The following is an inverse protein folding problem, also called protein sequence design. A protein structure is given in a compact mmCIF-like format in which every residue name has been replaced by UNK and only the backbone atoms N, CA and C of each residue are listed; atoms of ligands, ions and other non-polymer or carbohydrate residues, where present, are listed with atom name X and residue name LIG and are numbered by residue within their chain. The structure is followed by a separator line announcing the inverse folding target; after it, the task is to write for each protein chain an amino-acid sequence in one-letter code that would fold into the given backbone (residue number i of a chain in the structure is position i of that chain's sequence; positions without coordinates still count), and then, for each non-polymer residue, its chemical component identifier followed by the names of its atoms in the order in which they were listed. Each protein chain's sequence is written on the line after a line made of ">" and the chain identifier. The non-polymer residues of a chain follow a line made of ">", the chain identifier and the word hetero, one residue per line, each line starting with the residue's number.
data_IF_689043186000
#
_entry.id   IF_689043186000
#
_cell.length_a   1.000
_cell.length_b   1.000
_cell.length_c   1.000
_cell.angle_alpha   90.00
_cell.angle_beta   90.00
_cell.angle_gamma   90.00
#
_symmetry.space_group_name_H-M   'P 1'
#
loop_
_entity.id
_entity.type
_entity.pdbx_description
1 polymer ?
#
# COMPACT_ATOMS: atom_id res chain seq x y z
N UNK A 1 -30.52 -2.81 -22.98
CA UNK A 1 -28.99 -3.19 -23.19
C UNK A 1 -28.01 -1.59 -24.07
N UNK A 2 -27.03 -1.24 -23.15
CA UNK A 2 -26.37 -0.09 -23.93
C UNK A 2 -25.29 -0.09 -23.10
N UNK A 3 -24.47 -0.76 -23.77
CA UNK A 3 -22.96 -0.94 -23.04
C UNK A 3 -22.22 0.44 -23.96
N UNK A 4 -21.68 1.14 -23.00
CA UNK A 4 -21.03 2.52 -22.71
C UNK A 4 -19.62 2.36 -23.14
N UNK A 5 -19.17 2.33 -24.38
CA UNK A 5 -17.53 2.00 -24.49
C UNK A 5 -17.40 3.27 -24.42
N UNK A 6 -16.39 3.96 -23.29
CA UNK A 6 -15.72 4.92 -23.06
C UNK A 6 -14.92 5.07 -24.47
N UNK A 7 -14.82 6.89 -24.72
CA UNK A 7 -14.00 7.04 -25.61
C UNK A 7 -12.76 6.74 -25.51
N UNK A 8 -11.90 6.56 -26.62
CA UNK A 8 -10.48 6.45 -26.60
C UNK A 8 -10.11 7.63 -27.03
N UNK A 9 -9.03 8.06 -26.07
CA UNK A 9 -8.40 9.87 -25.63
C UNK A 9 -7.36 9.74 -26.86
N UNK A 10 -7.81 11.08 -27.27
CA UNK A 10 -7.09 11.54 -28.78
C UNK A 10 -6.01 12.21 -28.28
N UNK A 11 -4.52 11.83 -28.14
CA UNK A 11 -3.30 12.50 -27.76
C UNK A 11 -3.29 13.85 -29.11
N UNK A 12 -2.76 15.25 -28.94
CA UNK A 12 -2.40 15.92 -29.39
C UNK A 12 -1.22 16.13 -29.38
N UNK A 13 -0.69 16.05 -30.78
CA UNK A 13 0.80 16.24 -30.90
C UNK A 13 1.53 17.62 -31.25
N UNK A 14 2.52 17.33 -30.05
CA UNK A 14 3.69 18.29 -29.55
C UNK A 14 4.44 18.21 -28.43
N UNK A 15 5.48 18.26 -29.43
CA UNK A 15 6.82 17.78 -28.47
C UNK A 15 6.73 16.76 -27.47
N UNK A 16 6.51 15.43 -28.40
CA UNK A 16 7.06 14.03 -27.63
C UNK A 16 8.90 13.65 -27.35
N UNK A 17 9.54 14.23 -26.17
CA UNK A 17 10.30 13.69 -25.73
C UNK A 17 10.05 11.99 -25.67
N UNK A 18 10.88 11.29 -26.54
CA UNK A 18 10.52 9.81 -26.38
C UNK A 18 10.38 9.20 -25.48
N UNK A 19 8.69 9.05 -24.94
CA UNK A 19 8.04 8.52 -23.77
C UNK A 19 8.55 6.86 -23.65
N UNK A 20 9.28 6.27 -23.13
CA UNK A 20 9.55 4.53 -22.98
C UNK A 20 8.53 3.78 -23.42
N UNK A 21 8.71 2.66 -24.00
CA UNK A 21 7.73 1.98 -24.41
C UNK A 21 7.07 1.04 -23.29
N UNK A 22 7.58 1.09 -21.87
CA UNK A 22 7.33 0.61 -21.03
C UNK A 22 6.39 1.69 -20.63
N UNK A 23 6.79 3.03 -20.40
CA UNK A 23 5.83 3.69 -19.81
C UNK A 23 4.55 4.12 -20.15
N UNK A 24 4.59 3.95 -21.45
CA UNK A 24 3.20 3.64 -22.74
C UNK A 24 2.78 2.63 -22.09
N UNK A 25 2.84 1.10 -21.71
CA UNK A 25 2.64 -0.01 -21.36
C UNK A 25 2.01 0.44 -20.15
N UNK A 26 2.44 1.07 -19.00
CA UNK A 26 1.87 1.18 -17.88
C UNK A 26 0.91 2.62 -17.74
N UNK A 27 0.84 3.36 -18.55
CA UNK A 27 -0.10 4.57 -19.08
C UNK A 27 -1.59 3.71 -19.27
N UNK A 28 -1.55 2.84 -20.28
CA UNK A 28 -2.29 2.03 -21.23
C UNK A 28 -3.36 1.33 -19.86
N UNK A 29 -2.53 0.40 -19.39
CA UNK A 29 -3.17 -0.17 -18.54
C UNK A 29 -3.52 -0.06 -17.57
N UNK A 30 -2.91 1.31 -16.89
CA UNK A 30 -3.31 1.91 -15.62
C UNK A 30 -4.87 2.92 -15.98
N UNK A 31 -5.14 3.35 -17.28
CA UNK A 31 -6.27 3.85 -17.64
C UNK A 31 -7.22 3.19 -17.68
N UNK A 32 -7.10 1.99 -18.57
CA UNK A 32 -8.02 0.91 -18.74
C UNK A 32 -8.84 0.11 -17.60
N UNK A 33 -8.18 0.17 -16.73
CA UNK A 33 -8.76 -0.21 -15.20
C UNK A 33 -8.65 1.30 -14.22
N UNK A 34 -9.00 2.57 -14.44
CA UNK A 34 -9.15 3.38 -14.08
C UNK A 34 -10.47 3.71 -14.14
N UNK A 35 -11.39 5.11 -13.09
CA UNK A 35 -12.16 5.58 -13.34
C UNK A 35 -12.19 6.88 -14.54
N UNK A 36 -11.11 7.46 -14.54
CA UNK A 36 -10.25 8.53 -15.19
C UNK A 36 -10.17 8.28 -16.52
N UNK A 37 -10.00 8.98 -17.62
CA UNK A 37 -9.60 8.66 -19.13
C UNK A 37 -7.98 9.05 -19.18
N UNK A 38 -7.49 10.15 -18.35
CA UNK A 38 -6.00 10.67 -18.13
C UNK A 38 -5.57 10.33 -17.19
N UNK A 39 -3.52 10.11 -17.74
CA UNK A 39 -3.18 9.34 -16.80
C UNK A 39 -2.78 10.55 -15.53
N UNK A 40 -3.07 11.67 -15.83
CA UNK A 40 -2.59 12.86 -14.48
C UNK A 40 -3.65 12.48 -13.21
N UNK A 41 -4.91 11.72 -14.04
CA UNK A 41 -6.04 12.01 -12.83
C UNK A 41 -5.95 10.38 -12.18
N UNK A 42 -5.77 9.48 -13.35
CA UNK A 42 -6.25 7.97 -13.17
C UNK A 42 -4.83 7.61 -12.23
N UNK A 43 -3.73 8.26 -12.16
CA UNK A 43 -2.66 7.70 -11.76
C UNK A 43 -2.88 7.78 -9.73
N UNK A 44 -3.43 8.90 -9.61
CA UNK A 44 -4.33 9.23 -7.91
C UNK A 44 -5.26 8.34 -7.52
N UNK A 45 -5.79 7.80 -8.38
CA UNK A 45 -6.84 6.53 -7.68
C UNK A 45 -6.39 5.31 -6.91
N UNK A 46 -4.73 5.19 -7.34
CA UNK A 46 -4.36 3.88 -6.80
C UNK A 46 -3.29 3.86 -5.45
N UNK A 47 -4.06 2.90 -4.59
CA UNK A 47 -2.92 2.74 -3.41
C UNK A 47 -2.23 1.72 -2.99
N UNK A 48 -1.57 1.54 -2.47
CA UNK A 48 -0.61 0.21 -2.29
C UNK A 48 -1.41 -0.68 -1.24
N UNK A 49 -1.87 -2.13 -1.51
CA UNK A 49 -2.68 -2.78 -0.45
C UNK A 49 -1.38 -3.90 -0.13
N UNK A 50 -0.91 -4.45 -0.49
CA UNK A 50 0.41 -5.52 -0.60
C UNK A 50 1.71 -4.88 -1.09
N UNK A 51 2.89 -4.78 -0.21
CA UNK A 51 4.38 -5.85 -0.83
C UNK A 51 4.90 -7.28 -0.31
N UNK A 52 5.62 -7.72 -1.36
CA UNK A 52 6.72 -8.40 -1.19
C UNK A 52 7.69 -8.37 -1.92
N UNK A 53 8.95 -9.46 -1.48
CA UNK A 53 9.72 -9.53 -2.68
C UNK A 53 10.23 -11.09 -2.73
N UNK A 54 10.29 -11.66 -4.25
CA UNK A 54 10.03 -12.63 -5.11
C UNK A 54 10.87 -12.30 -6.41
N UNK A 55 12.16 -13.40 -6.82
CA UNK A 55 12.79 -13.38 -7.66
C UNK A 55 11.95 -13.84 -8.95
N UNK A 56 11.90 -12.91 -10.41
CA UNK A 56 11.46 -13.49 -11.71
C UNK A 56 10.34 -12.66 -11.56
N UNK A 57 9.45 -12.20 -10.99
CA UNK A 57 8.36 -11.87 -11.25
C UNK A 57 7.95 -10.93 -12.74
N UNK A 58 7.42 -10.21 -12.73
CA UNK A 58 6.53 -9.68 -13.99
C UNK A 58 6.15 -8.06 -13.87
N UNK A 59 6.47 -7.14 -14.14
CA UNK A 59 5.92 -5.77 -14.20
C UNK A 59 4.57 -5.37 -15.13
N UNK A 60 3.55 -5.00 -14.27
CA UNK A 60 2.41 -4.58 -15.55
C UNK A 60 3.25 -3.94 -17.01
N UNK A 61 3.82 -3.41 -16.63
CA UNK A 61 4.69 -2.38 -18.16
C UNK A 61 4.86 -3.55 -18.80
N UNK A 62 5.73 -4.91 -18.70
CA UNK A 62 6.50 -6.02 -19.51
C UNK A 62 7.58 -6.00 -18.75
N UNK A 63 8.46 -5.27 -17.99
CA UNK A 63 9.58 -5.36 -17.69
C UNK A 63 9.39 -6.50 -16.75
N UNK A 64 10.72 -7.49 -17.01
CA UNK A 64 10.81 -8.40 -16.20
C UNK A 64 12.43 -9.01 -16.41
N UNK A 65 13.13 -9.38 -15.30
CA UNK A 65 12.75 -9.81 -14.35
C UNK A 65 12.30 -8.32 -12.82
N UNK A 66 11.71 -8.81 -12.12
CA UNK A 66 11.27 -7.64 -10.74
C UNK A 66 11.26 -8.37 -9.56
N UNK A 67 12.07 -8.04 -8.28
CA UNK A 67 12.12 -8.90 -7.26
C UNK A 67 11.25 -8.31 -6.20
N UNK A 68 11.19 -6.57 -6.51
CA UNK A 68 10.15 -5.59 -5.04
C UNK A 68 8.85 -5.79 -5.85
N UNK A 69 7.56 -6.32 -5.36
CA UNK A 69 6.45 -6.42 -5.89
C UNK A 69 5.79 -5.29 -5.40
N UNK A 70 4.78 -4.46 -5.83
CA UNK A 70 3.81 -3.50 -4.99
C UNK A 70 2.30 -4.01 -5.82
N UNK A 71 1.30 -4.63 -4.96
CA UNK A 71 -0.17 -4.93 -5.19
C UNK A 71 -0.24 -3.32 -4.85
N UNK A 72 -1.23 -2.39 -5.93
CA UNK A 72 -1.49 -1.83 -5.82
C UNK A 72 -3.35 -1.89 -6.54
N UNK A 73 -4.24 -1.15 -5.55
CA UNK A 73 -5.50 -1.19 -5.85
C UNK A 73 -5.90 0.05 -6.05
N UNK A 74 -7.16 0.15 -7.01
CA UNK A 74 -7.62 1.36 -7.49
C UNK A 74 -8.78 1.40 -6.72
N UNK A 75 -9.29 2.67 -6.16
CA UNK A 75 -10.20 3.15 -5.22
C UNK A 75 -11.29 3.18 -5.22
N UNK A 76 -11.58 3.45 -6.96
CA UNK A 76 -12.43 3.72 -7.49
C UNK A 76 -13.44 2.51 -8.05
N UNK A 77 -12.87 1.82 -9.07
CA UNK A 77 -12.90 1.02 -10.09
C UNK A 77 -12.93 -0.59 -8.89
N UNK A 78 -12.10 -0.66 -7.73
CA UNK A 78 -11.13 -1.86 -7.12
C UNK A 78 -10.81 -2.76 -8.00
N UNK A 79 -10.51 -2.58 -8.97
CA UNK A 79 -9.33 -3.28 -10.01
C UNK A 79 -7.79 -3.16 -9.22
N UNK A 80 -7.35 -4.47 -9.82
CA UNK A 80 -5.36 -4.54 -8.72
C UNK A 80 -4.52 -4.74 -9.92
N UNK A 81 -3.33 -3.95 -9.57
CA UNK A 81 -2.14 -4.15 -10.66
C UNK A 81 -1.31 -4.70 -10.02
N UNK A 82 -0.03 -5.03 -10.26
CA UNK A 82 1.47 -5.46 -9.64
C UNK A 82 1.90 -4.49 -10.67
N UNK A 83 3.04 -3.75 -9.73
CA UNK A 83 4.17 -3.17 -10.13
C UNK A 83 5.30 -3.27 -9.42
N UNK A 84 5.95 -3.34 -10.53
CA UNK A 84 8.02 -3.06 -9.64
C UNK A 84 8.41 -1.54 -9.20
N UNK A 85 9.58 -1.57 -8.58
CA UNK A 85 9.98 -0.34 -7.84
C UNK A 85 9.92 0.89 -8.70
N UNK A 86 10.53 0.53 -9.97
CA UNK A 86 10.47 1.62 -10.78
C UNK A 86 9.56 2.13 -11.23
N UNK A 87 8.16 1.42 -11.85
CA UNK A 87 6.80 1.85 -11.96
C UNK A 87 5.90 2.58 -10.51
N UNK A 88 5.77 2.32 -9.44
CA UNK A 88 5.67 2.85 -8.14
C UNK A 88 5.93 4.54 -8.35
N UNK A 89 7.10 4.67 -8.56
CA UNK A 89 7.61 6.02 -8.70
C UNK A 89 6.38 6.81 -9.63
N UNK A 90 5.73 6.39 -10.81
CA UNK A 90 5.56 7.13 -11.53
C UNK A 90 4.25 7.61 -11.33
N UNK A 91 3.62 6.72 -10.38
CA UNK A 91 2.29 7.23 -9.29
C UNK A 91 2.35 8.44 -8.34
N UNK A 92 3.54 9.06 -8.44
CA UNK A 92 3.93 10.20 -7.53
C UNK A 92 4.39 9.91 -6.58
N UNK A 93 5.33 11.03 -5.38
CA UNK A 93 5.79 10.80 -4.69
C UNK A 93 5.45 10.53 -3.38
N UNK A 94 4.12 10.42 -3.30
CA UNK A 94 2.82 9.95 -1.76
C UNK A 94 3.52 8.75 -2.07
N UNK A 95 2.92 7.71 -3.10
CA UNK A 95 3.27 6.08 -3.15
C UNK A 95 4.26 5.62 -2.70
N UNK A 96 5.54 6.40 -3.22
CA UNK A 96 6.58 6.06 -3.29
C UNK A 96 7.08 6.13 -1.54
N UNK A 97 7.03 7.04 -1.12
CA UNK A 97 6.71 7.13 -0.04
C UNK A 97 6.69 6.25 1.13
N UNK A 98 5.30 5.98 1.16
CA UNK A 98 4.42 4.69 1.41
C UNK A 98 5.07 3.58 1.41
N UNK A 99 5.43 3.26 -0.47
CA UNK A 99 6.23 2.28 -0.27
C UNK A 99 8.16 1.88 0.55
N UNK A 100 8.35 2.97 0.67
CA UNK A 100 9.79 3.34 1.37
C UNK A 100 9.63 2.69 2.80
N UNK A 101 8.22 3.68 3.08
CA UNK A 101 8.11 3.31 4.70
C UNK A 101 7.87 2.12 5.35
N UNK A 102 6.78 1.47 4.08
CA UNK A 102 6.66 -0.47 4.22
C UNK A 102 8.11 -1.31 4.49
N UNK A 103 8.89 -0.66 3.56
CA UNK A 103 9.95 -1.56 3.72
C UNK A 103 10.88 -1.31 4.44
N UNK A 104 11.44 0.05 5.06
CA UNK A 104 11.98 0.53 6.44
C UNK A 104 11.00 -0.02 7.77
N UNK A 105 9.76 -0.54 7.71
CA UNK A 105 8.93 -1.12 9.67
C UNK A 105 9.26 -2.13 8.54
N UNK A 106 9.62 -3.09 7.89
CA UNK A 106 9.75 -4.40 7.79
C UNK A 106 10.57 -4.89 8.37
N UNK A 107 11.59 -4.20 8.08
CA UNK A 107 13.18 -4.06 8.97
C UNK A 107 13.17 -3.12 10.11
N UNK A 108 12.43 -2.76 10.15
CA UNK A 108 12.84 -1.93 11.74
C UNK A 108 11.39 -1.51 12.23
N UNK A 109 10.52 -2.58 12.85
CA UNK A 109 9.00 -1.87 13.09
C UNK A 109 8.88 -1.19 14.56
N UNK A 110 10.00 -1.08 15.11
CA UNK A 110 10.06 0.16 16.00
C UNK A 110 10.07 1.40 16.37
N UNK A 111 10.64 1.33 15.09
CA UNK A 111 10.75 2.55 14.29
C UNK A 111 9.38 3.18 13.74
N UNK A 112 9.22 4.74 13.73
CA UNK A 112 7.65 5.15 13.10
C UNK A 112 8.16 5.17 11.67
N UNK A 113 6.43 4.68 11.12
CA UNK A 113 6.00 4.56 9.94
C UNK A 113 6.41 5.63 8.73
N UNK A 114 6.18 6.75 9.85
CA UNK A 114 5.90 8.41 9.06
C UNK A 114 4.35 8.12 8.52
N UNK A 115 3.74 9.61 8.39
CA UNK A 115 2.52 10.26 8.75
C UNK A 115 1.78 9.67 7.51
N UNK A 116 2.51 9.97 5.83
CA UNK A 116 2.11 9.30 5.06
C UNK A 116 1.21 7.99 5.13
N UNK A 117 2.20 6.68 5.26
CA UNK A 117 1.90 5.71 5.49
C UNK A 117 0.62 5.23 6.55
N UNK A 118 0.81 5.84 7.42
CA UNK A 118 -0.42 6.21 8.51
C UNK A 118 -1.57 6.82 8.15
N UNK A 119 -1.80 7.94 7.48
CA UNK A 119 -2.46 8.35 6.62
C UNK A 119 -3.46 7.28 5.34
N UNK A 120 -2.22 6.99 4.94
CA UNK A 120 -2.92 5.76 3.63
C UNK A 120 -3.41 4.38 4.40
N UNK A 121 -2.55 3.70 5.37
CA UNK A 121 -3.31 2.70 6.03
C UNK A 121 -4.88 3.02 6.73
N UNK A 122 -4.80 4.21 7.43
CA UNK A 122 -5.80 4.09 8.50
C UNK A 122 -6.76 5.41 8.01
N UNK A 123 -6.57 5.90 7.01
CA UNK A 123 -7.45 6.99 6.36
C UNK A 123 -8.97 6.57 5.69
N UNK A 124 -9.68 7.45 5.54
CA UNK A 124 -11.30 7.60 4.96
C UNK A 124 -10.74 6.31 3.81
N UNK A 125 -9.89 5.89 2.81
CA UNK A 125 -9.94 5.24 1.68
C UNK A 125 -8.64 4.22 1.89
N UNK A 126 -8.02 4.22 3.07
CA UNK A 126 -7.18 3.37 3.75
C UNK A 126 -7.17 1.99 3.60
N UNK A 127 -6.63 0.83 3.96
CA UNK A 127 -6.47 -0.88 3.28
C UNK A 127 -7.21 -0.99 4.95
N UNK A 128 -6.56 -0.67 5.70
CA UNK A 128 -7.09 -0.45 7.14
C UNK A 128 -8.91 0.25 7.62
N UNK A 129 -8.93 0.67 6.89
CA UNK A 129 -10.15 1.76 6.67
C UNK A 129 -11.41 1.00 6.30
N UNK A 130 -11.14 0.55 5.26
CA UNK A 130 -12.17 -0.78 4.61
C UNK A 130 -12.18 -1.71 5.23
N UNK A 131 -11.33 -2.44 5.59
CA UNK A 131 -11.32 -3.38 6.59
C UNK A 131 -11.87 -3.80 7.46
N UNK A 132 -11.89 -2.64 8.55
CA UNK A 132 -12.67 -2.14 9.80
C UNK A 132 -14.23 -1.39 9.25
N UNK A 133 -14.81 -1.12 8.42
CA UNK A 133 -15.56 -0.60 8.30
C UNK A 133 -16.31 0.69 8.71
N UNK A 134 -14.20 1.76 9.00
CA UNK A 134 -14.64 3.19 9.56
C UNK A 134 -14.99 3.19 10.93
N UNK A 135 -15.37 1.89 11.63
CA UNK A 135 -16.35 1.81 12.85
C UNK A 135 -15.87 1.62 13.95
N UNK A 136 -14.50 1.23 13.68
CA UNK A 136 -13.47 0.43 14.81
C UNK A 136 -12.83 1.31 15.47
N UNK A 137 -13.38 1.56 16.63
CA UNK A 137 -12.87 2.76 18.39
C UNK A 137 -11.37 2.03 18.73
N UNK A 138 -10.69 0.96 18.25
CA UNK A 138 -9.20 0.74 18.46
C UNK A 138 -8.53 1.15 17.25
N UNK A 139 -9.13 1.32 15.96
CA UNK A 139 -8.34 2.15 14.66
C UNK A 139 -8.31 3.68 14.84
N UNK A 140 -9.24 4.26 15.60
CA UNK A 140 -9.81 5.69 16.13
C UNK A 140 -8.45 5.59 16.80
N UNK A 141 -8.14 5.01 18.33
CA UNK A 141 -6.94 5.21 18.85
C UNK A 141 -5.78 4.81 18.65
N UNK A 142 -5.64 3.98 17.37
CA UNK A 142 -4.47 3.52 17.26
C UNK A 142 -4.14 4.76 16.04
N UNK A 143 -4.96 5.03 15.29
CA UNK A 143 -4.32 6.18 14.49
C UNK A 143 -4.01 7.68 15.54
N UNK A 144 -5.17 8.05 16.30
CA UNK A 144 -4.30 9.07 16.97
C UNK A 144 -3.23 9.32 18.16
N UNK A 145 -2.77 7.61 18.57
CA UNK A 145 -1.55 7.14 18.70
C UNK A 145 -0.43 7.49 17.85
N UNK A 146 -1.09 7.04 16.85
CA UNK A 146 0.37 7.44 15.62
C UNK A 146 1.08 8.60 15.43
N UNK A 147 -0.33 9.57 15.36
CA UNK A 147 -0.54 10.78 14.94
C UNK A 147 0.34 11.51 15.79
N UNK A 148 -0.06 11.66 17.10
CA UNK A 148 0.46 12.31 18.04
C UNK A 148 2.47 12.02 18.46
N UNK A 149 2.40 10.57 18.02
CA UNK A 149 3.99 10.35 18.28
C UNK A 149 4.62 9.60 16.78
N UNK A 150 4.30 10.16 15.81
CA UNK A 150 5.27 10.00 14.74
C UNK A 150 6.26 10.23 14.12
N UNK A 151 6.48 11.44 15.21
CA UNK A 151 8.40 12.01 15.08
C UNK A 151 9.15 12.03 16.14
N UNK A 152 8.50 10.89 17.20
CA UNK A 152 9.02 10.31 18.50
C UNK A 152 9.88 9.56 18.17
N UNK A 153 11.12 9.49 18.86
CA UNK A 153 12.27 8.40 19.08
C UNK A 153 11.52 7.54 19.88
N UNK A 154 12.42 6.03 19.47
CA UNK A 154 12.36 4.98 20.47
C UNK A 154 12.62 5.48 21.46
N UNK A 155 13.92 6.08 21.52
CA UNK A 155 14.51 5.85 23.14
C UNK A 155 14.10 7.59 23.84
N UNK A 156 12.77 7.84 23.23
CA UNK A 156 12.10 9.28 23.99
C UNK A 156 10.96 8.54 24.51
N UNK A 157 10.44 7.51 24.12
CA UNK A 157 8.92 6.35 24.56
C UNK A 157 9.09 5.52 25.44
N UNK A 158 7.76 5.77 26.59
CA UNK A 158 7.97 4.77 27.54
C UNK A 158 7.59 2.93 26.74
N UNK A 159 8.04 2.25 27.55
CA UNK A 159 8.10 0.38 27.64
C UNK A 159 6.33 0.69 26.71
N UNK A 160 5.46 1.29 26.98
CA UNK A 160 4.42 0.82 26.90
C UNK A 160 3.84 1.31 25.96
N UNK A 161 4.67 2.94 25.29
CA UNK A 161 3.86 3.22 24.04
C UNK A 161 5.06 2.69 22.76
N UNK A 162 6.09 2.31 23.27
CA UNK A 162 6.98 1.60 22.41
C UNK A 162 6.10 0.13 22.03
N UNK A 163 5.62 -0.58 23.16
CA UNK A 163 4.86 -1.80 22.80
C UNK A 163 3.44 -1.45 22.14
N UNK A 164 2.99 -0.66 22.42
CA UNK A 164 1.14 -0.25 21.48
C UNK A 164 2.19 0.21 19.83
N UNK A 165 2.87 1.00 19.81
CA UNK A 165 3.68 1.17 18.11
C UNK A 165 3.90 -0.13 17.81
N UNK A 166 4.91 -1.00 18.43
CA UNK A 166 4.77 -2.58 17.97
C UNK A 166 3.42 -3.38 17.57
N UNK A 167 2.78 -3.05 18.02
CA UNK A 167 1.05 -3.88 17.73
C UNK A 167 0.97 -2.97 16.88
N UNK A 168 0.66 -1.83 16.76
CA UNK A 168 0.29 -1.18 15.53
C UNK A 168 0.16 -1.58 14.40
N UNK A 169 2.30 -1.64 14.01
CA UNK A 169 2.90 -1.82 12.76
C UNK A 169 2.95 -3.65 12.65
N UNK A 170 2.75 -4.41 13.59
CA UNK A 170 2.91 -5.69 13.17
C UNK A 170 1.14 -5.81 12.88
N UNK A 171 -0.41 -5.57 12.79
CA UNK A 171 -1.49 -5.27 12.03
C UNK A 171 -0.99 -5.21 10.85
N UNK A 172 -0.56 -3.28 11.19
CA UNK A 172 0.04 -2.59 9.58
C UNK A 172 0.26 -3.72 8.30
N UNK A 173 1.80 -4.39 9.05
CA UNK A 173 2.54 -5.08 8.39
C UNK A 173 1.97 -6.47 7.99
N UNK A 174 1.35 -7.07 8.78
CA UNK A 174 0.42 -7.99 8.40
C UNK A 174 -0.80 -7.59 7.19
N UNK A 175 -1.31 -7.00 7.46
CA UNK A 175 -2.50 -6.12 6.05
C UNK A 175 -1.64 -6.27 4.88
N UNK A 176 -0.10 -5.59 4.85
CA UNK A 176 -0.23 -4.89 3.57
C UNK A 176 1.65 -5.67 3.06
N UNK A 177 1.92 -6.73 4.04
CA UNK A 177 2.94 -7.51 3.41
C UNK A 177 1.62 -9.11 3.82
N UNK A 178 1.90 -10.07 2.69
CA UNK A 178 1.95 -10.96 2.50
C UNK A 178 1.96 -12.22 3.53
N UNK A 179 0.70 -13.03 3.58
CA UNK A 179 0.38 -13.72 5.20
C UNK A 179 1.68 -14.29 5.88
N UNK A 180 2.71 -14.98 4.81
CA UNK A 180 3.97 -15.33 5.61
C UNK A 180 5.18 -14.74 5.79
N UNK A 181 5.00 -12.89 6.03
CA UNK A 181 5.82 -12.26 6.55
C UNK A 181 5.51 -12.72 7.89
N UNK A 182 6.90 -12.74 8.43
CA UNK A 182 6.95 -13.47 9.69
C UNK A 182 7.70 -12.16 10.70
N UNK A 183 7.21 -11.22 11.76
CA UNK A 183 7.97 -10.79 12.58
C UNK A 183 9.34 -10.95 13.11
N UNK A 184 10.31 -10.56 12.92
CA UNK A 184 11.64 -10.92 13.37
C UNK A 184 11.39 -11.53 15.16
N UNK A 185 11.92 -12.57 15.11
CA UNK A 185 12.10 -12.87 16.68
C UNK A 185 12.53 -12.34 17.76
N UNK A 186 13.52 -11.07 17.63
CA UNK A 186 13.94 -9.95 18.66
C UNK A 186 12.16 -9.05 18.96
N UNK A 187 11.69 -8.94 18.13
CA UNK A 187 10.16 -8.28 18.25
C UNK A 187 8.69 -9.52 19.06
N UNK A 188 9.13 -10.22 18.94
CA UNK A 188 7.83 -11.78 18.92
C UNK A 188 7.84 -11.59 20.93
N UNK A 189 7.47 -10.73 21.10
CA UNK A 189 6.90 -10.73 22.15
C UNK A 189 5.65 -11.97 22.64
N UNK A 190 5.34 -12.38 24.32
CA UNK A 190 4.64 -13.47 25.15
C UNK A 190 3.00 -13.04 24.47
N UNK A 191 2.72 -11.91 24.34
CA UNK A 191 1.64 -11.36 24.30
C UNK A 191 0.78 -11.30 23.04
N UNK A 192 2.01 -11.26 21.78
CA UNK A 192 1.32 -11.73 20.03
C UNK A 192 1.29 -13.22 20.00
N UNK A 193 1.33 -14.24 20.97
CA UNK A 193 0.70 -15.45 20.86
C UNK A 193 -0.80 -15.17 21.85
N UNK A 194 -1.12 -14.37 22.75
CA UNK A 194 -2.25 -13.93 23.37
C UNK A 194 -3.60 -14.13 22.18
N UNK A 195 -2.95 -13.13 20.69
CA UNK A 195 -3.57 -12.22 20.37
C UNK A 195 -3.59 -13.34 18.83
N UNK A 196 -3.32 -15.14 18.98
CA UNK A 196 -3.67 -15.78 18.09
C UNK A 196 -4.97 -16.23 18.18
N UNK A 197 -5.60 -16.10 18.98
CA UNK A 197 -7.56 -16.21 19.51
C UNK A 197 -8.43 -15.39 18.73
N UNK A 198 -7.78 -14.04 18.26
CA UNK A 198 -9.00 -13.23 17.25
C UNK A 198 -8.87 -14.13 16.13
N UNK A 199 -9.77 -14.94 15.85
CA UNK A 199 -10.55 -15.88 14.69
C UNK A 199 -10.77 -14.25 13.55
N UNK A 200 -10.04 -13.82 12.33
CA UNK A 200 -10.03 -13.24 11.53
C UNK A 200 -10.84 -14.28 10.30
N UNK A 201 -11.78 -12.99 10.05
CA UNK A 201 -13.02 -13.57 8.96
C UNK A 201 -11.57 -14.21 8.06
N UNK A 202 -12.51 -15.24 6.78
CA UNK A 202 -11.44 -15.96 5.99
C UNK A 202 -11.28 -14.14 4.71
N UNK A 203 -10.04 -14.04 4.42
CA UNK A 203 -9.45 -13.68 3.37
C UNK A 203 -10.42 -13.19 2.38
N UNK A 204 -10.50 -11.95 1.78
CA UNK A 204 -11.22 -11.57 0.39
C UNK A 204 -10.06 -12.46 -0.65
N UNK A 205 -10.82 -13.77 -0.94
CA UNK A 205 -10.68 -14.48 -1.64
C UNK A 205 -11.05 -14.28 -3.04
N UNK A 206 -9.95 -13.87 -4.10
CA UNK A 206 -10.38 -13.65 -5.24
C UNK A 206 -12.26 -14.88 -5.60
N UNK A 207 -13.39 -14.26 -5.67
CA UNK A 207 -14.25 -15.06 -6.74
C UNK A 207 -13.92 -15.11 -8.10
#
# INVERSE_FOLDING_TARGET
>A
EGSATKPRSRMQHGAEARVSKKFRTLVEKVVERSEASEWSEAAKEWDITAQWEEPGGKCICGHHPIRHHNRIKNRETREELVVGSECIKHFGPELERIRQALQKLSKNPDRSGGQELYNSAYGTHGCLHDFFQGDDVGLKKELKFVSENVTRPPSKMSKAQLRWRLLIHRRLLRFMFSPDWQMPEKFRDTFTQQQQSYVYPPRCQPA
#
